data_IF_374533621340
#
_entry.id   IF_374533621340
#
_cell.length_a   1.000
_cell.length_b   1.000
_cell.length_c   1.000
_cell.angle_alpha   90.00
_cell.angle_beta   90.00
_cell.angle_gamma   90.00
#
_symmetry.space_group_name_H-M   'P 1'
#
loop_
_entity.id
_entity.type
_entity.pdbx_description
1 polymer ?
#
# COMPACT_ATOMS: atom_id res chain seq x y z
N UNK A 1 25.97 9.09 4.07
CA UNK A 1 24.63 8.48 4.93
C UNK A 1 24.34 6.99 4.28
N UNK A 2 24.29 6.37 5.20
CA UNK A 2 24.11 5.46 4.58
C UNK A 2 21.96 5.29 4.40
N UNK A 3 21.82 4.99 3.42
CA UNK A 3 19.81 5.09 3.75
C UNK A 3 19.32 3.78 4.47
N UNK A 4 18.39 4.29 5.39
CA UNK A 4 18.12 2.91 6.02
C UNK A 4 17.86 1.78 5.55
N UNK A 5 18.36 0.66 4.69
CA UNK A 5 18.06 -0.25 4.72
C UNK A 5 16.77 -0.23 5.29
N UNK A 6 15.58 -0.69 4.23
CA UNK A 6 14.53 -1.15 4.65
C UNK A 6 14.69 -2.40 5.35
N UNK A 7 14.90 -2.48 6.72
CA UNK A 7 14.86 -3.84 7.73
C UNK A 7 13.75 -4.41 7.46
N UNK A 8 13.39 -4.99 6.03
CA UNK A 8 11.88 -5.33 5.84
C UNK A 8 11.64 -6.95 6.50
N UNK A 9 12.67 -7.31 7.68
CA UNK A 9 12.58 -7.76 8.72
C UNK A 9 11.87 -7.64 10.03
N UNK A 10 11.03 -6.67 9.50
CA UNK A 10 9.78 -5.77 10.83
C UNK A 10 9.02 -6.63 11.06
N UNK A 11 8.61 -6.62 12.25
CA UNK A 11 7.42 -7.06 12.39
C UNK A 11 5.87 -7.13 12.37
N UNK A 12 5.89 -7.05 10.53
CA UNK A 12 4.46 -6.96 9.94
C UNK A 12 3.50 -7.78 10.14
N UNK A 13 2.36 -7.78 10.80
CA UNK A 13 1.24 -8.41 11.02
C UNK A 13 -0.01 -7.94 9.89
N UNK A 14 0.45 -6.93 9.13
CA UNK A 14 -1.00 -7.36 8.32
C UNK A 14 -0.32 -6.24 6.96
N UNK A 15 -0.56 -7.03 6.21
CA UNK A 15 -0.47 -6.71 4.49
C UNK A 15 -1.77 -6.09 3.42
N UNK A 16 -1.93 -4.91 3.23
CA UNK A 16 -2.97 -5.09 1.83
C UNK A 16 -2.78 -4.06 0.78
N UNK A 17 -3.28 -4.97 -0.16
CA UNK A 17 -2.52 -4.49 -1.53
C UNK A 17 -4.07 -3.08 -1.82
N UNK A 18 -3.74 -2.26 -2.76
CA UNK A 18 -4.25 -1.18 -2.67
C UNK A 18 -3.89 -0.48 -4.13
N UNK A 19 -5.01 -0.25 -4.89
CA UNK A 19 -5.14 -0.33 -6.07
C UNK A 19 -5.84 0.78 -6.85
N UNK A 20 -5.33 1.76 -7.53
CA UNK A 20 -5.95 3.04 -8.91
C UNK A 20 -6.50 1.55 -10.00
N UNK A 21 -7.76 1.41 -9.42
CA UNK A 21 -8.58 1.11 -10.57
C UNK A 21 -8.53 1.57 -12.00
N UNK A 22 -8.27 2.64 -12.54
CA UNK A 22 -8.57 3.46 -13.30
C UNK A 22 -7.48 3.81 -14.07
N UNK A 23 -6.34 3.39 -13.66
CA UNK A 23 -4.61 3.12 -14.44
C UNK A 23 -5.10 1.45 -15.35
N UNK A 24 -4.46 1.80 -16.75
CA UNK A 24 -4.16 0.52 -17.07
C UNK A 24 -2.58 0.42 -17.22
N UNK A 25 -2.12 -0.77 -16.80
CA UNK A 25 -2.70 -2.05 -16.06
C UNK A 25 -2.77 -0.68 -14.37
N UNK A 26 -3.71 -1.52 -13.61
CA UNK A 26 -4.14 -0.91 -12.42
C UNK A 26 -2.73 -0.19 -11.48
N UNK A 27 -2.55 0.65 -11.11
CA UNK A 27 -1.74 1.19 -9.94
C UNK A 27 -1.56 -0.11 -8.93
N UNK A 28 -0.55 0.29 -7.82
CA UNK A 28 -0.78 -0.71 -7.38
C UNK A 28 0.28 -0.59 -5.78
N UNK A 29 -0.15 0.01 -4.72
CA UNK A 29 0.10 0.29 -3.56
C UNK A 29 0.10 -0.93 -2.41
N UNK A 30 1.47 -0.71 -1.91
CA UNK A 30 0.68 -1.69 -0.43
C UNK A 30 0.72 -1.34 0.89
N UNK A 31 -0.03 -1.25 1.72
CA UNK A 31 -0.07 -1.14 3.19
C UNK A 31 0.26 -2.19 4.13
N UNK A 32 1.39 -1.82 4.71
CA UNK A 32 1.83 -2.45 5.86
C UNK A 32 1.77 -1.52 6.82
N UNK A 33 1.25 -3.39 8.09
CA UNK A 33 0.92 -2.59 9.73
C UNK A 33 1.98 -3.79 10.38
N UNK A 34 2.76 -2.85 11.35
CA UNK A 34 3.01 -3.75 12.43
C UNK A 34 2.56 -4.32 13.96
N UNK A 35 3.40 -5.03 14.76
CA UNK A 35 2.75 -4.95 15.57
C UNK A 35 3.01 -3.98 17.16
N UNK A 36 3.40 -2.61 16.52
CA UNK A 36 3.03 -1.54 17.52
C UNK A 36 2.45 -0.49 16.95
N UNK A 37 1.83 -0.43 16.07
CA UNK A 37 0.51 0.32 15.31
C UNK A 37 1.51 0.82 14.22
N UNK A 38 2.37 0.69 13.82
CA UNK A 38 2.85 1.81 12.87
C UNK A 38 2.20 1.44 11.68
N UNK A 39 2.01 1.83 10.65
CA UNK A 39 1.56 1.67 9.04
C UNK A 39 2.52 2.79 8.33
N UNK A 40 2.57 1.97 7.17
CA UNK A 40 3.45 2.52 6.40
C UNK A 40 2.70 1.63 4.86
N UNK A 41 2.45 2.67 3.51
CA UNK A 41 2.26 2.63 2.25
C UNK A 41 3.27 2.80 1.20
N UNK A 42 3.84 2.07 1.06
CA UNK A 42 4.82 1.45 0.13
C UNK A 42 4.14 1.45 -1.68
N UNK A 43 5.06 1.94 -2.50
CA UNK A 43 5.46 1.49 -3.59
C UNK A 43 6.20 0.75 -4.11
N UNK A 44 5.47 -0.50 -4.50
CA UNK A 44 6.39 -1.66 -4.91
C UNK A 44 6.97 -0.91 -6.48
N UNK A 45 6.80 -0.68 -7.23
CA UNK A 45 7.12 -0.46 -8.98
C UNK A 45 8.13 0.30 -8.34
N UNK A 46 8.69 1.49 -7.53
CA UNK A 46 9.83 2.22 -6.80
C UNK A 46 10.50 1.21 -5.74
N UNK A 47 10.50 -0.22 -6.58
CA UNK A 47 11.75 -0.36 -5.29
C UNK A 47 11.30 -0.57 -3.66
N UNK A 48 9.93 -0.54 -3.53
CA UNK A 48 9.36 -0.64 -2.53
C UNK A 48 9.86 0.66 -1.68
N UNK A 49 9.78 1.72 -1.96
CA UNK A 49 9.47 3.60 -1.80
C UNK A 49 8.79 3.47 -0.67
N UNK A 50 8.96 4.55 0.11
CA UNK A 50 7.79 4.64 0.97
C UNK A 50 7.45 6.09 0.77
N UNK A 51 6.23 5.61 0.72
CA UNK A 51 5.23 6.71 -0.05
C UNK A 51 4.65 7.81 1.71
N UNK A 52 4.14 7.19 2.64
CA UNK A 52 3.75 7.54 3.37
C UNK A 52 4.12 6.57 4.88
N UNK A 53 3.93 6.78 5.69
CA UNK A 53 3.68 6.35 7.39
C UNK A 53 3.42 7.10 8.36
N UNK A 54 2.31 6.43 9.45
CA UNK A 54 1.73 7.08 9.77
C UNK A 54 1.57 5.98 11.46
N UNK A 55 0.86 6.21 12.59
CA UNK A 55 0.66 5.76 14.06
C UNK A 55 -0.54 5.01 13.71
N UNK A 56 -1.51 5.16 12.97
CA UNK A 56 -2.77 4.76 13.03
C UNK A 56 -3.33 3.68 11.74
N UNK A 57 -4.04 2.96 11.28
CA UNK A 57 -4.83 2.17 10.42
C UNK A 57 -5.51 2.97 9.36
N UNK A 58 -6.81 3.58 10.13
CA UNK A 58 -7.56 4.83 10.18
C UNK A 58 -6.78 5.73 9.17
N UNK A 59 -6.01 6.23 9.23
CA UNK A 59 -5.00 7.40 8.92
C UNK A 59 -4.24 6.96 7.37
N UNK A 60 -3.72 5.84 7.48
CA UNK A 60 -3.10 5.36 6.61
C UNK A 60 -4.23 4.73 5.36
N UNK A 61 -5.49 4.32 5.64
CA UNK A 61 -6.69 4.27 4.64
C UNK A 61 -7.23 5.19 3.99
N UNK A 62 -7.49 6.43 5.69
CA UNK A 62 -7.89 7.53 4.58
C UNK A 62 -7.00 8.45 3.76
N UNK A 63 -5.67 8.27 3.48
CA UNK A 63 -4.82 8.65 2.54
C UNK A 63 -4.85 7.88 1.28
N UNK A 64 -4.81 6.76 1.93
CA UNK A 64 -5.32 6.17 0.25
C UNK A 64 -6.94 6.55 -0.39
N UNK A 65 -7.61 6.40 0.43
CA UNK A 65 -9.02 7.07 0.10
C UNK A 65 -8.98 8.22 -0.68
N UNK A 66 -8.62 9.08 -0.50
CA UNK A 66 -8.43 10.34 -0.98
C UNK A 66 -7.74 10.51 -2.52
N UNK A 67 -6.98 9.86 -2.46
CA UNK A 67 -6.30 9.22 -4.26
C UNK A 67 -7.56 8.06 -4.63
N UNK A 68 -8.38 7.82 -3.95
CA UNK A 68 -9.40 7.09 -5.22
C UNK A 68 -9.22 5.37 -5.11
N UNK A 69 -7.75 4.93 -4.26
CA UNK A 69 -7.46 3.78 -4.23
C UNK A 69 -8.27 3.22 -3.57
N UNK A 70 -9.13 1.72 -4.42
CA UNK A 70 -9.86 0.69 -3.66
C UNK A 70 -8.73 -0.54 -3.32
N UNK A 71 -8.90 -1.04 -1.73
CA UNK A 71 -8.43 -2.34 -1.48
C UNK A 71 -9.38 -3.51 -2.39
N UNK A 72 -8.02 -4.24 -2.67
CA UNK A 72 -8.24 -5.30 -2.62
C UNK A 72 -8.74 -6.28 -1.46
N UNK A 73 -9.74 -6.91 -1.66
CA UNK A 73 -10.11 -8.26 -1.19
C UNK A 73 -10.13 -9.31 -1.85
N UNK A 74 -9.40 -9.88 -2.66
CA UNK A 74 -9.00 -11.02 -3.46
C UNK A 74 -8.54 -10.90 -4.84
N UNK A 75 -9.01 -11.02 -5.84
CA UNK A 75 -8.79 -11.21 -7.19
C UNK A 75 -9.66 -10.04 -7.83
N UNK A 76 -8.98 -9.02 -8.32
CA UNK A 76 -9.44 -8.08 -9.73
C UNK A 76 -9.65 -8.38 -11.02
N UNK A 77 -10.76 -8.90 -11.49
CA UNK A 77 -11.22 -8.76 -12.69
C UNK A 77 -11.59 -7.83 -13.64
N UNK A 78 -10.65 -7.38 -14.73
CA UNK A 78 -11.16 -6.05 -15.35
C UNK A 78 -11.89 -6.78 -16.56
N UNK A 79 -13.18 -6.34 -16.39
CA UNK A 79 -14.40 -6.84 -17.41
C UNK A 79 -13.86 -5.65 -18.69
N UNK A 80 -13.91 -6.52 -19.67
CA UNK A 80 -13.44 -6.06 -21.19
C UNK A 80 -14.93 -5.08 -21.66
N UNK A 81 -15.00 -3.69 -21.55
CA UNK A 81 -16.26 -3.62 -22.49
C UNK A 81 -15.95 -4.00 -24.01
N UNK A 82 -16.92 -4.54 -24.68
CA UNK A 82 -16.91 -4.93 -25.61
C UNK A 82 -17.65 -4.17 -26.54
#
# INVERSE_FOLDING_TARGET
MLSPELDLVNNWILTEVWIDSTAIPPYVLMLLGDDQDNFAIYDPKDNYHLIYACSSYEEAKLWLLEDEYEKVEGRISIEKVS
#
